data_IF_070936614428
#
_entry.id   IF_070936614428
#
_cell.length_a   1.000
_cell.length_b   1.000
_cell.length_c   1.000
_cell.angle_alpha   90.00
_cell.angle_beta   90.00
_cell.angle_gamma   90.00
#
_symmetry.space_group_name_H-M   'P 1'
#
loop_
_entity.id
_entity.type
_entity.pdbx_description
1 polymer ?
#
# COMPACT_ATOMS: atom_id res chain seq x y z
N UNK A 1 -12.45 1.96 -1.41
CA UNK A 1 -12.35 0.50 -0.63
C UNK A 1 -12.18 0.69 0.35
N UNK A 2 -12.63 -0.55 1.12
CA UNK A 2 -13.21 -0.99 2.63
C UNK A 2 -11.79 -2.20 2.71
N UNK A 3 -10.86 -1.76 3.05
CA UNK A 3 -9.84 -2.97 3.08
C UNK A 3 -10.26 -3.67 4.07
N UNK A 4 -10.93 -4.77 4.40
CA UNK A 4 -11.12 -5.68 5.41
C UNK A 4 -9.95 -7.35 5.47
N UNK A 5 -9.42 -7.73 6.31
CA UNK A 5 -8.42 -8.19 6.51
C UNK A 5 -7.54 -8.59 5.26
N UNK A 6 -7.34 -7.73 4.75
CA UNK A 6 -5.95 -7.07 3.87
C UNK A 6 -4.16 -7.40 4.10
N UNK A 7 -4.48 -7.16 5.78
CA UNK A 7 -3.16 -7.10 6.17
C UNK A 7 -3.27 -8.41 7.52
N UNK A 8 -2.01 -8.78 7.68
CA UNK A 8 -1.83 -9.33 8.83
C UNK A 8 -1.79 -8.34 10.49
N UNK A 9 -2.90 -8.88 11.21
CA UNK A 9 -2.72 -8.18 12.76
C UNK A 9 -0.96 -8.14 13.65
N UNK A 10 -0.81 -7.13 13.63
CA UNK A 10 0.70 -6.99 14.06
C UNK A 10 0.34 -7.54 15.72
N UNK A 11 -0.81 -6.74 16.27
CA UNK A 11 -1.24 -7.48 17.64
C UNK A 11 -0.98 -8.87 17.94
N UNK A 12 -2.33 -9.47 17.35
CA UNK A 12 -2.25 -10.51 17.37
C UNK A 12 -0.93 -11.57 17.45
N UNK A 13 -0.52 -11.33 16.25
CA UNK A 13 1.01 -11.87 15.78
C UNK A 13 2.50 -11.49 16.97
N UNK A 14 2.27 -10.49 17.24
CA UNK A 14 3.37 -10.46 18.43
C UNK A 14 3.21 -10.68 19.68
N UNK A 15 1.70 -11.23 19.98
CA UNK A 15 1.36 -11.45 21.64
C UNK A 15 0.36 -12.57 21.57
N UNK A 16 0.17 -13.17 20.43
CA UNK A 16 -1.24 -13.98 20.41
C UNK A 16 -2.46 -13.60 20.65
N UNK A 17 -2.53 -12.22 20.88
CA UNK A 17 -4.00 -11.93 21.30
C UNK A 17 -4.30 -10.26 21.07
N UNK A 18 -5.44 -10.55 20.36
CA UNK A 18 -5.95 -9.14 19.40
C UNK A 18 -7.40 -8.38 20.95
N UNK A 19 -7.11 -7.13 20.88
CA UNK A 19 -8.36 -6.85 21.93
C UNK A 19 -9.52 -6.09 21.06
N UNK A 20 -9.59 -6.71 19.95
CA UNK A 20 -10.94 -6.67 18.50
C UNK A 20 -11.35 -7.80 18.50
N UNK A 21 -10.84 -9.11 19.10
CA UNK A 21 -10.64 -10.41 18.84
C UNK A 21 -11.64 -10.25 17.40
N UNK A 22 -12.80 -11.09 17.00
CA UNK A 22 -13.16 -11.71 16.07
C UNK A 22 -13.40 -10.36 15.06
N UNK A 23 -13.80 -9.04 15.71
CA UNK A 23 -14.00 -8.37 14.81
C UNK A 23 -12.88 -7.85 14.22
N UNK A 24 -11.88 -7.93 14.92
CA UNK A 24 -10.25 -7.20 13.80
C UNK A 24 -10.60 -7.32 12.78
N UNK A 25 -10.15 -5.82 11.79
CA UNK A 25 -10.45 -5.51 10.56
C UNK A 25 -8.88 -6.07 9.63
N UNK A 26 -8.05 -6.51 10.73
CA UNK A 26 -7.06 -7.59 10.34
C UNK A 26 -6.80 -8.90 10.03
N UNK A 27 -6.27 -9.58 9.89
CA UNK A 27 -6.55 -10.65 9.72
C UNK A 27 -5.28 -11.75 10.74
N UNK A 28 -6.28 -12.54 11.44
CA UNK A 28 -5.23 -13.07 12.60
C UNK A 28 -3.88 -14.67 12.50
N UNK A 29 -4.19 -14.71 10.94
CA UNK A 29 -3.22 -15.41 10.38
C UNK A 29 -3.42 -15.89 8.72
N UNK A 30 -2.86 -16.05 7.98
CA UNK A 30 -2.75 -16.49 6.47
C UNK A 30 -4.22 -16.77 6.08
N UNK A 31 -5.17 -17.70 6.67
CA UNK A 31 -6.15 -18.42 6.94
C UNK A 31 -7.16 -17.11 6.68
N UNK A 32 -7.23 -15.78 7.53
CA UNK A 32 -8.17 -14.79 7.46
C UNK A 32 -7.71 -14.12 6.35
N UNK A 33 -6.74 -13.65 5.72
CA UNK A 33 -5.70 -12.70 4.72
C UNK A 33 -6.59 -13.09 3.35
N UNK A 34 -6.85 -11.67 3.22
CA UNK A 34 -7.64 -11.54 1.62
C UNK A 34 -7.01 -11.18 0.89
N UNK A 35 -7.14 -11.19 -0.14
CA UNK A 35 -6.10 -10.38 -1.24
C UNK A 35 -6.65 -8.86 -1.50
N UNK A 36 -5.54 -7.98 -1.56
CA UNK A 36 -5.51 -6.79 -1.31
C UNK A 36 -6.84 -6.51 -2.75
N UNK A 37 -7.43 -5.63 -2.77
CA UNK A 37 -8.29 -4.97 -3.92
C UNK A 37 -7.09 -4.53 -5.25
N UNK A 38 -7.04 -5.08 -6.28
CA UNK A 38 -6.02 -5.02 -7.08
C UNK A 38 -6.35 -3.44 -7.60
N UNK A 39 -5.10 -2.19 -7.72
CA UNK A 39 -5.33 -1.04 -8.08
C UNK A 39 -6.20 -1.27 -9.61
N UNK A 40 -6.82 0.48 -9.34
CA UNK A 40 -7.44 0.23 -10.78
C UNK A 40 -6.35 0.49 -12.23
N UNK A 41 -6.66 -0.30 -13.29
CA UNK A 41 -5.64 -0.74 -13.75
C UNK A 41 -4.62 0.49 -14.71
N UNK A 42 -5.41 1.57 -14.62
CA UNK A 42 -4.83 3.03 -14.61
C UNK A 42 -3.36 3.90 -13.79
N UNK A 43 -3.96 2.96 -12.81
CA UNK A 43 -3.05 3.55 -11.74
C UNK A 43 -1.86 3.76 -11.53
N UNK A 44 -0.71 4.56 -11.90
CA UNK A 44 0.24 4.91 -12.13
C UNK A 44 0.50 4.32 -13.39
N UNK A 45 0.01 4.49 -14.40
CA UNK A 45 0.25 4.30 -15.60
C UNK A 45 1.00 5.21 -16.46
N UNK A 46 1.05 6.86 -16.53
CA UNK A 46 1.38 7.96 -16.82
C UNK A 46 2.04 8.93 -15.90
N UNK A 47 2.87 9.34 -16.52
CA UNK A 47 4.14 10.49 -15.88
C UNK A 47 3.17 11.66 -15.29
N UNK A 48 3.29 11.70 -14.30
CA UNK A 48 2.68 13.31 -13.44
C UNK A 48 3.30 14.33 -14.25
N UNK A 49 2.42 14.88 -15.33
CA UNK A 49 3.01 16.54 -15.78
C UNK A 49 3.12 17.44 -14.86
N UNK A 50 2.55 17.75 -13.47
CA UNK A 50 2.59 18.36 -12.10
C UNK A 50 4.20 18.31 -11.97
N UNK A 51 4.72 17.12 -11.43
CA UNK A 51 5.71 17.01 -10.81
C UNK A 51 6.90 17.05 -11.59
N UNK A 52 6.51 16.56 -12.79
CA UNK A 52 7.61 16.88 -13.82
C UNK A 52 7.98 18.14 -14.02
N UNK A 53 7.12 19.28 -14.61
CA UNK A 53 6.97 20.69 -14.53
C UNK A 53 7.85 21.23 -13.48
N UNK A 54 7.13 21.31 -12.56
CA UNK A 54 7.43 21.69 -11.20
C UNK A 54 8.22 21.11 -10.08
N UNK A 55 8.75 19.82 -10.48
CA UNK A 55 9.37 19.17 -9.31
C UNK A 55 8.79 18.70 -8.16
N UNK A 56 7.69 19.08 -8.16
CA UNK A 56 6.51 18.90 -6.78
C UNK A 56 5.13 18.99 -7.58
N UNK A 57 4.43 18.00 -6.75
CA UNK A 57 3.01 17.84 -6.68
C UNK A 57 1.91 17.76 -5.69
N UNK A 58 0.84 18.67 -5.75
CA UNK A 58 0.32 19.28 -4.40
C UNK A 58 -0.62 17.84 -4.18
N UNK A 59 -0.64 16.47 -4.74
CA UNK A 59 -1.31 15.30 -4.27
C UNK A 59 0.16 14.70 -3.62
N UNK A 60 1.73 14.60 -3.83
CA UNK A 60 2.28 13.84 -3.14
C UNK A 60 1.89 12.20 -2.88
N UNK A 61 2.23 11.63 -2.23
CA UNK A 61 2.02 9.96 -2.51
C UNK A 61 0.48 9.56 -2.84
N UNK A 62 -0.28 10.37 -2.92
CA UNK A 62 -2.18 9.81 -3.15
C UNK A 62 -1.88 9.99 -4.55
N UNK A 63 -0.95 10.87 -5.48
CA UNK A 63 -0.83 11.39 -6.99
C UNK A 63 -1.06 9.30 -7.49
N UNK A 64 -2.46 9.73 -8.60
CA UNK A 64 -2.42 8.78 -9.74
C UNK A 64 -1.59 8.51 -10.23
N UNK A 65 -0.89 8.93 -10.77
CA UNK A 65 0.40 9.58 -11.86
C UNK A 65 1.50 9.23 -11.05
N UNK A 66 2.68 8.68 -12.20
CA UNK A 66 4.23 8.52 -12.04
C UNK A 66 5.06 9.84 -11.63
N UNK A 67 5.60 9.66 -10.45
CA UNK A 67 6.46 10.84 -9.73
C UNK A 67 7.85 9.99 -10.07
N UNK A 68 9.07 10.46 -10.70
CA UNK A 68 9.68 10.24 -11.18
C UNK A 68 10.81 11.01 -9.65
N UNK A 69 11.49 10.69 -9.40
CA UNK A 69 12.43 11.48 -8.33
C UNK A 69 13.66 10.56 -8.73
N UNK A 70 14.80 11.31 -8.81
CA UNK A 70 16.20 10.93 -8.76
C UNK A 70 17.15 10.27 -7.34
N UNK A 71 17.13 8.59 -7.52
CA UNK A 71 17.53 8.30 -6.25
C UNK A 71 17.73 9.05 -5.15
N UNK A 72 16.54 8.90 -4.06
CA UNK A 72 16.83 8.22 -2.49
C UNK A 72 16.20 8.51 -2.17
N UNK A 73 15.55 7.52 -1.14
CA UNK A 73 14.09 7.07 -0.34
C UNK A 73 12.79 7.61 -0.12
N UNK A 74 12.15 6.17 -0.52
CA UNK A 74 10.83 5.74 -0.35
C UNK A 74 9.45 5.87 -1.53
N UNK A 75 9.72 4.91 -1.98
CA UNK A 75 8.17 4.18 -2.24
C UNK A 75 7.45 4.34 -3.01
N UNK A 76 6.99 4.42 -4.40
CA UNK A 76 6.19 4.89 -5.51
C UNK A 76 6.54 3.89 -6.51
N UNK A 77 7.10 2.83 -6.65
CA UNK A 77 7.14 2.13 -7.34
C UNK A 77 7.72 0.60 -6.43
N UNK A 78 6.59 0.12 -6.32
CA UNK A 78 7.00 -1.61 -6.02
C UNK A 78 5.68 -2.36 -7.14
N UNK A 79 6.49 -2.57 -7.91
CA UNK A 79 5.80 -3.46 -9.22
C UNK A 79 6.95 -5.10 -8.05
N UNK A 80 6.03 -6.12 -8.07
CA UNK A 80 6.36 -7.32 -7.65
C UNK A 80 8.19 -7.42 -7.71
N UNK A 81 9.18 -7.91 -6.67
CA UNK A 81 9.61 -8.71 -6.30
C UNK A 81 10.46 -9.32 -4.94
N UNK A 82 10.36 -10.03 -4.00
CA UNK A 82 11.75 -11.01 -3.60
C UNK A 82 12.94 -10.17 -3.35
N UNK A 83 12.66 -10.37 -1.88
CA UNK A 83 13.81 -10.89 -1.06
C UNK A 83 13.77 -9.73 0.51
N UNK A 84 13.87 -10.75 1.14
CA UNK A 84 13.92 -10.96 2.77
C UNK A 84 12.71 -9.40 3.59
#
# INVERSE_FOLDING_TARGET
>A
MNAYKTSLCNAFRDTGQCPYGFQCRFAHGIGELLPVPRPHPKYKTQLCNKFALYGSCPYGFHCQFIHMRPCNMQNDLVIFDLHR
#
